data_IF_619871469728
#
_entry.id   IF_619871469728
#
_cell.length_a   1.000
_cell.length_b   1.000
_cell.length_c   1.000
_cell.angle_alpha   90.00
_cell.angle_beta   90.00
_cell.angle_gamma   90.00
#
_symmetry.space_group_name_H-M   'P 1'
#
loop_
_entity.id
_entity.type
_entity.pdbx_description
1 polymer ?
#
# COMPACT_ATOMS: atom_id res chain seq x y z
N UNK A 1 -14.92 7.33 -15.49
CA UNK A 1 -15.81 6.25 -16.08
C UNK A 1 -15.76 4.84 -14.84
N UNK A 2 -16.70 4.82 -14.78
CA UNK A 2 -16.86 3.01 -13.98
C UNK A 2 -16.19 2.08 -14.66
N UNK A 3 -16.07 1.02 -13.49
CA UNK A 3 -15.79 -0.01 -14.16
C UNK A 3 -16.71 -0.96 -15.04
N UNK A 4 -17.54 -1.11 -14.78
CA UNK A 4 -18.69 -1.74 -15.69
C UNK A 4 -18.28 -0.78 -17.21
N UNK A 5 -18.81 0.46 -17.56
CA UNK A 5 -19.25 1.14 -18.59
C UNK A 5 -17.57 0.88 -19.19
N UNK A 6 -16.31 0.64 -18.22
CA UNK A 6 -14.72 -0.03 -19.38
C UNK A 6 -15.13 -1.43 -19.64
N UNK A 7 -15.58 -1.80 -18.92
CA UNK A 7 -15.45 -3.60 -19.08
C UNK A 7 -16.43 -3.92 -20.62
N UNK A 8 -17.71 -3.11 -20.65
CA UNK A 8 -18.68 -3.15 -21.40
C UNK A 8 -17.65 -2.45 -22.57
N UNK A 9 -17.30 -1.25 -23.01
CA UNK A 9 -16.81 -0.68 -23.99
C UNK A 9 -15.63 -1.42 -24.70
N UNK A 10 -14.82 -2.16 -24.09
CA UNK A 10 -13.76 -3.51 -24.02
C UNK A 10 -14.37 -4.50 -24.87
N UNK A 11 -15.75 -4.76 -24.49
CA UNK A 11 -16.18 -5.88 -25.21
C UNK A 11 -17.04 -5.54 -26.71
N UNK A 12 -17.32 -4.66 -26.53
CA UNK A 12 -17.80 -3.87 -28.01
C UNK A 12 -16.34 -3.71 -29.35
N UNK A 13 -15.65 -2.98 -28.00
CA UNK A 13 -14.50 -3.69 -29.42
C UNK A 13 -13.96 -4.50 -29.80
N UNK A 14 -13.87 -5.88 -29.31
CA UNK A 14 -13.70 -7.24 -29.34
C UNK A 14 -14.88 -7.58 -30.41
N UNK A 15 -16.47 -7.56 -30.07
CA UNK A 15 -16.71 -7.74 -31.15
C UNK A 15 -17.08 -7.42 -32.55
N UNK A 16 -16.10 -5.82 -32.25
CA UNK A 16 -16.31 -5.17 -33.68
C UNK A 16 -14.58 -5.23 -34.07
N UNK A 17 -13.90 -5.56 -33.92
CA UNK A 17 -12.71 -6.35 -33.75
C UNK A 17 -12.93 -8.07 -34.63
N UNK A 18 -13.45 -8.69 -34.50
CA UNK A 18 -13.81 -10.13 -35.10
C UNK A 18 -14.85 -10.07 -36.09
N UNK A 19 -15.84 -8.83 -35.90
CA UNK A 19 -16.49 -8.39 -37.15
C UNK A 19 -15.87 -8.39 -38.44
N UNK A 20 -14.71 -7.24 -37.61
CA UNK A 20 -13.54 -7.06 -39.33
C UNK A 20 -12.86 -7.56 -39.75
N UNK A 21 -12.61 -8.78 -38.91
CA UNK A 21 -11.81 -10.18 -39.16
C UNK A 21 -12.80 -11.26 -39.90
N UNK A 22 -14.08 -11.28 -39.49
CA UNK A 22 -14.72 -11.79 -40.23
C UNK A 22 -15.04 -11.68 -41.42
N UNK A 23 -15.20 -10.47 -41.68
CA UNK A 23 -15.51 -9.76 -43.14
C UNK A 23 -14.22 -9.66 -43.84
N UNK A 24 -12.84 -9.57 -43.57
CA UNK A 24 -11.87 -9.56 -44.33
C UNK A 24 -11.52 -11.03 -44.82
N UNK A 25 -12.19 -12.46 -43.91
CA UNK A 25 -11.81 -13.52 -44.93
C UNK A 25 -13.36 -14.10 -46.23
N UNK A 26 -13.86 -12.96 -45.66
CA UNK A 26 -15.39 -13.39 -46.87
C UNK A 26 -14.82 -12.55 -48.15
N UNK A 27 -13.98 -12.17 -48.12
CA UNK A 27 -13.56 -11.12 -49.47
C UNK A 27 -12.05 -11.43 -50.21
N UNK A 28 -11.53 -12.93 -51.08
CA UNK A 28 -10.32 -12.88 -51.40
C UNK A 28 -9.81 -12.31 -52.00
N UNK A 29 -10.36 -10.69 -52.00
CA UNK A 29 -9.52 -10.08 -53.57
C UNK A 29 -8.81 -9.18 -52.91
N UNK A 30 -9.18 -8.70 -51.54
CA UNK A 30 -8.62 -7.90 -50.92
C UNK A 30 -7.45 -7.79 -49.98
N UNK A 31 -7.38 -9.27 -49.80
CA UNK A 31 -6.39 -10.18 -48.70
C UNK A 31 -5.05 -10.25 -49.11
N UNK A 32 -4.10 -9.44 -50.16
CA UNK A 32 -2.82 -9.50 -50.41
C UNK A 32 -1.97 -9.24 -49.79
N UNK A 33 -2.98 -8.82 -48.16
CA UNK A 33 -1.44 -7.78 -47.39
C UNK A 33 -1.35 -8.76 -46.47
N UNK A 34 -0.06 -9.32 -46.52
CA UNK A 34 0.94 -10.13 -45.77
C UNK A 34 0.44 -9.31 -44.20
N UNK A 35 0.03 -10.20 -43.56
CA UNK A 35 0.15 -9.86 -41.74
C UNK A 35 -1.02 -9.33 -41.33
N UNK A 36 -2.11 -8.94 -41.79
CA UNK A 36 -3.18 -8.55 -41.35
C UNK A 36 -3.85 -9.23 -40.37
N UNK A 37 -4.25 -10.80 -40.37
CA UNK A 37 -4.37 -11.39 -39.78
C UNK A 37 -3.98 -11.86 -38.19
N UNK A 38 -2.12 -11.37 -38.65
CA UNK A 38 -1.35 -11.57 -37.28
C UNK A 38 -1.92 -9.93 -35.95
N UNK A 39 -2.17 -8.69 -37.28
CA UNK A 39 -2.81 -7.49 -36.32
C UNK A 39 -3.90 -7.66 -35.47
N UNK A 40 -5.11 -8.33 -36.04
CA UNK A 40 -6.11 -8.64 -35.52
C UNK A 40 -5.71 -9.67 -34.67
N UNK A 41 -5.12 -11.25 -34.82
CA UNK A 41 -5.47 -11.60 -33.71
C UNK A 41 -4.14 -10.77 -32.26
N UNK A 42 -2.94 -10.14 -32.74
CA UNK A 42 -2.51 -9.65 -31.47
C UNK A 42 -3.22 -8.72 -30.40
N UNK A 43 -3.97 -7.56 -31.66
CA UNK A 43 -5.42 -6.61 -30.90
C UNK A 43 -6.08 -7.61 -30.11
N UNK A 44 -7.22 -8.26 -30.75
CA UNK A 44 -8.01 -9.56 -29.45
C UNK A 44 -7.20 -9.80 -28.42
N UNK A 45 -5.56 -10.55 -28.86
CA UNK A 45 -5.59 -10.91 -27.77
C UNK A 45 -5.25 -10.00 -26.09
N UNK A 46 -4.72 -8.50 -27.28
CA UNK A 46 -4.92 -7.55 -26.10
C UNK A 46 -5.86 -6.74 -25.71
N UNK A 47 -7.09 -6.88 -26.17
CA UNK A 47 -8.62 -6.87 -25.53
C UNK A 47 -8.81 -7.84 -24.82
N UNK A 48 -8.34 -9.28 -25.27
CA UNK A 48 -9.05 -10.36 -24.00
C UNK A 48 -7.92 -10.34 -22.69
N UNK A 49 -6.59 -9.43 -22.80
CA UNK A 49 -5.91 -9.20 -21.63
C UNK A 49 -6.64 -8.09 -20.29
N UNK A 50 -7.16 -7.00 -21.25
CA UNK A 50 -7.96 -5.98 -21.11
C UNK A 50 -9.20 -6.56 -20.16
N UNK A 51 -9.82 -7.59 -20.33
CA UNK A 51 -10.98 -7.70 -19.91
C UNK A 51 -10.60 -8.62 -18.61
N UNK A 52 -9.80 -9.42 -18.93
CA UNK A 52 -9.24 -10.42 -17.64
C UNK A 52 -8.82 -9.44 -16.44
N UNK A 53 -8.11 -8.15 -16.50
CA UNK A 53 -7.63 -6.92 -15.60
C UNK A 53 -8.91 -6.77 -14.90
N UNK A 54 -10.09 -6.57 -15.85
CA UNK A 54 -10.89 -5.68 -14.99
C UNK A 54 -12.06 -7.06 -14.62
N UNK A 55 -11.82 -8.20 -14.56
CA UNK A 55 -12.79 -9.10 -13.63
C UNK A 55 -12.01 -9.17 -12.55
N UNK A 56 -10.06 -9.20 -12.76
CA UNK A 56 -9.09 -9.72 -11.60
C UNK A 56 -9.53 -8.38 -10.46
N UNK A 57 -9.38 -7.00 -11.28
CA UNK A 57 -10.15 -6.00 -10.29
C UNK A 57 -11.27 -6.10 -9.85
N UNK A 58 -12.35 -6.40 -10.15
CA UNK A 58 -13.80 -6.98 -9.69
C UNK A 58 -13.66 -7.76 -8.47
N UNK A 59 -12.80 -8.43 -8.73
CA UNK A 59 -12.70 -9.81 -7.42
C UNK A 59 -12.08 -9.04 -6.58
N UNK A 60 -10.34 -8.28 -6.68
CA UNK A 60 -9.97 -7.52 -5.62
C UNK A 60 -10.69 -6.71 -5.01
N UNK A 61 -12.08 -6.12 -5.49
CA UNK A 61 -13.01 -4.68 -4.73
C UNK A 61 -13.87 -5.77 -4.17
N UNK A 62 -13.96 -6.79 -4.52
CA UNK A 62 -15.19 -7.60 -4.01
C UNK A 62 -14.85 -8.32 -2.50
N UNK A 63 -13.60 -8.80 -2.68
CA UNK A 63 -12.39 -9.46 -1.43
C UNK A 63 -12.40 -8.50 -0.50
N UNK A 64 -11.99 -7.24 -0.80
CA UNK A 64 -11.40 -6.38 0.01
C UNK A 64 -13.14 -5.58 0.78
N UNK A 65 -14.08 -5.70 -0.01
CA UNK A 65 -15.33 -5.05 0.88
C UNK A 65 -15.53 -5.91 2.27
N UNK A 66 -15.80 -7.49 1.78
CA UNK A 66 -15.74 -8.79 2.37
C UNK A 66 -15.14 -8.87 3.80
N UNK A 67 -13.38 -8.15 3.65
CA UNK A 67 -12.67 -8.10 4.07
C UNK A 67 -13.20 -6.79 5.94
N UNK A 68 -13.36 -5.52 4.97
CA UNK A 68 -14.23 -4.79 5.60
C UNK A 68 -15.43 -5.04 6.44
N UNK A 69 -15.91 -5.83 5.92
CA UNK A 69 -17.13 -6.32 6.62
C UNK A 69 -17.03 -7.20 7.62
N UNK A 70 -15.73 -8.35 7.89
CA UNK A 70 -15.50 -9.06 8.77
C UNK A 70 -14.95 -8.05 10.05
N UNK A 71 -14.45 -7.27 9.31
CA UNK A 71 -13.47 -6.61 10.56
C UNK A 71 -13.74 -6.41 11.94
N UNK A 72 -14.79 -5.52 11.55
CA UNK A 72 -15.89 -5.05 12.56
C UNK A 72 -16.62 -6.67 13.46
N UNK A 73 -16.78 -8.12 13.20
CA UNK A 73 -16.79 -9.19 13.88
C UNK A 73 -15.80 -9.31 14.52
N UNK A 74 -14.32 -9.95 13.60
CA UNK A 74 -13.53 -10.10 14.33
C UNK A 74 -13.11 -9.05 15.55
N UNK A 75 -13.05 -7.88 15.62
CA UNK A 75 -12.72 -6.81 16.36
C UNK A 75 -13.73 -7.34 17.61
N UNK A 76 -14.82 -7.28 17.29
CA UNK A 76 -16.10 -7.77 18.21
C UNK A 76 -15.39 -9.06 19.50
N UNK A 77 -15.27 -10.04 18.64
CA UNK A 77 -14.74 -11.70 18.89
C UNK A 77 -13.29 -11.07 19.99
N UNK A 78 -12.50 -10.83 19.39
CA UNK A 78 -11.37 -10.36 19.78
C UNK A 78 -11.15 -9.78 21.56
N UNK A 79 -12.58 -8.53 21.50
CA UNK A 79 -12.77 -7.93 22.96
C UNK A 79 -13.56 -8.63 23.28
N UNK A 80 -14.32 -9.94 23.06
CA UNK A 80 -15.29 -11.01 23.73
C UNK A 80 -13.91 -11.88 24.36
N UNK A 81 -12.96 -11.97 24.05
CA UNK A 81 -12.07 -12.78 24.22
C UNK A 81 -10.95 -12.16 25.31
N UNK A 82 -10.67 -11.48 25.09
CA UNK A 82 -10.11 -10.47 26.04
C UNK A 82 -10.86 -10.25 27.75
N UNK A 83 -12.12 -10.23 27.26
CA UNK A 83 -12.91 -10.19 28.49
C UNK A 83 -13.28 -11.14 29.42
N UNK A 84 -12.95 -12.64 28.50
CA UNK A 84 -13.25 -13.67 28.88
C UNK A 84 -11.92 -14.59 29.41
N UNK A 85 -10.71 -13.61 29.05
CA UNK A 85 -9.47 -14.09 29.72
C UNK A 85 -9.11 -13.28 30.87
N UNK A 86 -10.25 -12.21 30.84
CA UNK A 86 -9.80 -11.21 32.26
C UNK A 86 -10.87 -12.16 33.27
N UNK A 87 -11.93 -12.31 32.72
CA UNK A 87 -12.85 -13.06 34.03
C UNK A 87 -12.32 -14.28 34.49
N UNK A 88 -11.81 -15.14 33.59
CA UNK A 88 -10.64 -16.43 34.06
C UNK A 88 -9.82 -15.88 34.68
N UNK A 89 -8.84 -14.95 35.02
CA UNK A 89 -7.93 -14.60 35.67
C UNK A 89 -8.69 -14.16 37.47
N UNK A 90 -9.76 -13.87 36.85
CA UNK A 90 -10.46 -12.60 38.39
C UNK A 90 -10.97 -13.75 39.15
N UNK A 91 -11.33 -14.86 38.45
CA UNK A 91 -11.97 -16.09 38.90
C UNK A 91 -10.87 -17.16 39.68
N UNK A 92 -9.68 -16.81 38.73
CA UNK A 92 -8.54 -18.01 39.67
C UNK A 92 -8.09 -17.20 41.26
N UNK A 93 -8.37 -15.71 41.42
CA UNK A 93 -7.84 -15.10 42.60
C UNK A 93 -8.14 -15.69 43.87
N UNK A 94 -8.98 -16.15 44.11
CA UNK A 94 -10.04 -16.61 45.43
C UNK A 94 -9.29 -17.91 45.38
N UNK A 95 -9.13 -18.94 44.59
CA UNK A 95 -8.87 -20.43 44.70
C UNK A 95 -7.06 -19.88 45.35
N UNK A 96 -6.56 -19.19 45.36
CA UNK A 96 -4.72 -19.17 45.82
C UNK A 96 -4.54 -20.11 44.84
N UNK A 97 -4.43 -19.94 43.30
CA UNK A 97 -3.84 -20.46 42.46
C UNK A 97 -3.10 -19.43 41.90
N UNK A 98 -3.00 -18.41 41.90
CA UNK A 98 -2.28 -16.93 41.27
C UNK A 98 -1.01 -16.48 42.16
N UNK A 99 -0.03 -17.77 42.07
CA UNK A 99 1.47 -17.45 42.59
C UNK A 99 1.93 -16.99 41.34
N UNK A 100 1.70 -15.92 40.12
CA UNK A 100 1.97 -16.06 39.15
C UNK A 100 3.02 -14.65 39.39
N UNK A 101 4.53 -15.10 39.83
CA UNK A 101 5.48 -14.00 40.57
C UNK A 101 5.52 -12.92 39.32
N UNK A 102 5.58 -11.57 39.72
CA UNK A 102 4.96 -10.32 39.29
C UNK A 102 6.58 -10.05 38.70
N UNK A 103 7.50 -11.02 38.50
CA UNK A 103 8.54 -10.35 37.83
C UNK A 103 8.65 -10.53 36.32
N UNK A 104 7.88 -10.91 35.57
CA UNK A 104 7.42 -11.90 34.09
C UNK A 104 6.88 -10.30 33.54
N UNK A 105 6.21 -9.82 34.08
CA UNK A 105 5.91 -9.00 33.52
C UNK A 105 6.13 -7.49 32.60
N UNK A 106 7.36 -7.93 32.12
CA UNK A 106 7.91 -6.77 31.98
C UNK A 106 8.26 -6.72 30.34
N UNK A 107 8.30 -8.28 29.75
CA UNK A 107 8.55 -9.01 28.49
C UNK A 107 7.72 -8.90 27.60
N UNK A 108 6.24 -9.00 28.06
CA UNK A 108 5.24 -9.34 27.16
C UNK A 108 4.92 -8.64 26.21
N UNK A 109 5.03 -7.19 26.33
CA UNK A 109 4.61 -6.04 25.49
C UNK A 109 5.33 -5.68 24.33
N UNK A 110 6.03 -6.75 24.26
CA UNK A 110 7.29 -7.30 22.36
C UNK A 110 6.85 -7.92 21.82
N UNK A 111 6.18 -8.82 22.59
CA UNK A 111 5.64 -10.69 21.71
C UNK A 111 4.86 -10.51 20.87
N UNK A 112 3.96 -9.78 20.98
CA UNK A 112 2.74 -9.57 19.73
C UNK A 112 2.94 -8.92 18.36
N UNK A 113 3.87 -7.79 19.07
CA UNK A 113 4.41 -6.87 17.47
C UNK A 113 5.15 -8.21 16.75
N UNK A 114 5.91 -9.07 17.03
CA UNK A 114 6.67 -9.75 16.31
C UNK A 114 5.88 -10.65 15.61
N UNK A 115 4.14 -11.24 15.67
CA UNK A 115 4.15 -12.44 14.18
C UNK A 115 2.76 -11.79 13.55
N UNK A 116 2.60 -10.28 13.72
CA UNK A 116 1.94 -9.29 12.80
C UNK A 116 3.21 -8.65 12.15
N UNK A 117 3.83 -9.07 11.08
CA UNK A 117 4.93 -8.80 10.27
C UNK A 117 4.58 -7.00 10.08
N UNK A 118 5.58 -6.38 10.24
CA UNK A 118 6.21 -5.15 10.25
C UNK A 118 5.82 -4.60 9.59
N UNK A 119 4.48 -4.01 9.14
CA UNK A 119 3.88 -3.27 8.01
C UNK A 119 3.35 -2.30 8.84
N UNK A 120 3.59 -1.25 9.24
CA UNK A 120 3.13 -0.56 10.31
C UNK A 120 1.98 0.56 9.43
N UNK A 121 1.12 0.31 9.55
CA UNK A 121 -0.08 1.22 9.11
C UNK A 121 -0.76 1.58 10.74
N UNK A 122 -0.26 2.46 11.29
CA UNK A 122 -0.97 3.07 12.63
C UNK A 122 -2.13 3.29 12.02
N UNK A 123 -2.87 2.63 12.58
CA UNK A 123 -4.92 2.64 12.24
C UNK A 123 -4.40 3.24 14.17
N UNK A 124 -4.27 4.84 14.33
CA UNK A 124 -4.90 5.64 15.32
C UNK A 124 -6.38 5.43 15.76
N UNK A 125 -7.28 5.22 16.24
CA UNK A 125 -8.38 5.40 16.43
C UNK A 125 -8.96 6.46 16.42
N UNK A 126 -9.28 7.13 14.73
CA UNK A 126 -10.53 8.37 14.75
C UNK A 126 -11.87 7.90 14.89
N UNK A 127 -12.24 8.32 16.07
CA UNK A 127 -13.43 8.12 16.72
C UNK A 127 -14.39 9.09 16.17
N UNK A 128 -14.90 8.47 14.62
CA UNK A 128 -15.72 8.80 13.85
C UNK A 128 -17.68 8.62 14.19
N UNK A 129 -18.13 9.82 14.69
CA UNK A 129 -19.56 9.64 14.41
C UNK A 129 -20.09 8.69 13.16
N UNK A 130 -21.04 8.16 13.39
CA UNK A 130 -21.40 7.38 12.02
C UNK A 130 -22.50 8.04 11.51
N UNK A 131 -21.94 8.90 10.73
CA UNK A 131 -22.68 9.76 9.52
C UNK A 131 -22.80 8.91 8.43
N UNK A 132 -23.98 8.47 7.81
CA UNK A 132 -24.21 7.82 6.35
C UNK A 132 -23.53 8.45 5.26
N UNK A 133 -22.46 6.89 4.78
CA UNK A 133 -21.31 7.83 3.58
C UNK A 133 -22.07 7.37 2.51
N UNK A 134 -22.73 8.31 2.03
CA UNK A 134 -23.30 9.15 1.06
C UNK A 134 -22.16 8.63 0.10
N UNK A 135 -22.04 7.34 -0.54
CA UNK A 135 -20.33 7.41 -2.04
C UNK A 135 -21.13 8.38 -2.85
N UNK A 136 -20.90 9.52 -2.51
CA UNK A 136 -20.86 10.85 -3.49
C UNK A 136 -19.95 10.58 -4.57
N UNK A 137 -20.68 10.04 -5.84
CA UNK A 137 -20.07 9.23 -6.95
C UNK A 137 -18.69 10.47 -7.75
N UNK A 138 -19.17 11.96 -7.47
CA UNK A 138 -18.67 12.79 -8.08
C UNK A 138 -17.11 13.23 -7.91
N UNK A 139 -16.21 12.48 -6.56
CA UNK A 139 -14.93 12.94 -6.34
C UNK A 139 -13.99 12.23 -7.29
N UNK A 140 -14.07 11.56 -7.98
CA UNK A 140 -13.46 10.60 -8.95
C UNK A 140 -12.93 11.47 -9.96
N UNK A 141 -13.27 12.78 -10.09
CA UNK A 141 -13.14 13.84 -10.90
C UNK A 141 -12.19 15.01 -10.66
N UNK A 142 -10.99 15.00 -9.74
CA UNK A 142 -10.29 16.52 -9.57
C UNK A 142 -8.86 15.75 -8.91
N UNK A 143 -8.33 15.09 -9.44
CA UNK A 143 -7.12 15.20 -9.50
C UNK A 143 -5.64 15.82 -10.49
N UNK A 144 -6.31 16.43 -11.10
CA UNK A 144 -5.10 17.44 -11.56
C UNK A 144 -5.69 18.55 -11.35
N UNK A 145 -3.94 19.50 -11.14
CA UNK A 145 -3.69 20.50 -10.68
C UNK A 145 -3.77 20.82 -9.33
N UNK A 146 -3.16 20.98 -8.29
CA UNK A 146 -2.88 21.83 -7.54
C UNK A 146 -1.09 21.89 -7.57
N UNK A 147 -0.49 23.36 -7.35
CA UNK A 147 0.86 23.86 -7.57
C UNK A 147 1.32 23.79 -5.83
N UNK A 148 2.05 23.73 -4.72
CA UNK A 148 2.19 23.71 -4.06
C UNK A 148 2.61 24.69 -3.25
N UNK A 149 2.11 25.54 -2.31
CA UNK A 149 2.12 26.70 -1.77
C UNK A 149 3.84 26.90 -0.86
N UNK A 150 4.67 27.35 -0.91
CA UNK A 150 5.63 27.66 0.23
C UNK A 150 5.09 28.05 1.47
N UNK A 151 5.31 27.13 2.39
CA UNK A 151 5.35 27.79 4.41
C UNK A 151 6.79 26.31 4.05
N UNK A 152 7.63 27.38 5.09
CA UNK A 152 7.05 28.39 6.02
C UNK A 152 8.47 27.66 7.04
N UNK A 153 9.92 28.03 7.13
CA UNK A 153 10.97 27.72 8.26
C UNK A 153 10.21 28.02 10.15
N UNK A 154 10.43 27.21 10.64
CA UNK A 154 11.04 27.81 12.36
C UNK A 154 11.52 26.18 12.77
N UNK A 155 12.99 26.70 12.94
CA UNK A 155 13.96 26.51 13.90
C UNK A 155 13.72 26.37 15.26
N UNK A 156 14.59 25.70 15.77
CA UNK A 156 15.22 25.71 17.19
C UNK A 156 14.27 24.68 18.04
N UNK A 157 14.59 23.45 19.07
CA UNK A 157 14.56 23.89 20.31
C UNK A 157 15.97 22.57 20.49
N UNK A 158 16.74 23.45 20.81
CA UNK A 158 17.70 22.65 21.90
C UNK A 158 17.55 22.52 23.36
N UNK A 159 17.93 21.64 23.87
CA UNK A 159 17.54 21.01 25.35
C UNK A 159 18.80 19.90 25.95
N UNK A 160 19.82 21.43 26.72
CA UNK A 160 21.32 20.93 27.37
C UNK A 160 21.27 19.63 28.58
N UNK A 161 21.57 18.64 28.03
CA UNK A 161 22.05 17.60 29.19
C UNK A 161 23.78 17.81 29.59
N UNK A 162 23.60 18.23 30.64
CA UNK A 162 25.25 18.22 31.68
C UNK A 162 25.80 16.96 31.98
N UNK A 163 27.15 16.25 31.32
CA UNK A 163 27.54 15.65 32.47
C UNK A 163 27.97 14.22 33.13
N UNK A 164 29.51 13.76 32.12
CA UNK A 164 29.67 12.93 33.08
C UNK A 164 31.20 13.17 32.25
N UNK A 165 32.33 13.45 32.87
CA UNK A 165 33.88 12.99 32.76
C UNK A 165 34.19 11.46 32.45
N UNK A 166 34.82 11.20 31.42
CA UNK A 166 35.71 10.15 31.00
C UNK A 166 36.71 10.50 30.11
N UNK A 167 38.10 9.83 30.60
CA UNK A 167 39.36 10.22 29.91
C UNK A 167 39.02 9.47 28.41
N UNK A 168 39.53 10.98 27.75
CA UNK A 168 40.28 10.82 26.28
C UNK A 168 41.39 10.08 26.02
N UNK A 169 41.56 8.86 25.75
CA UNK A 169 42.32 7.77 24.54
C UNK A 169 42.38 8.32 23.57
N UNK A 170 43.33 8.65 22.83
CA UNK A 170 43.59 9.23 21.35
C UNK A 170 42.83 8.34 20.37
N UNK A 171 41.35 9.24 20.37
CA UNK A 171 40.61 8.32 18.96
C UNK A 171 40.88 8.67 18.19
N UNK A 172 42.11 7.78 16.97
CA UNK A 172 42.04 7.68 15.71
C UNK A 172 40.62 8.41 15.36
N UNK A 173 41.10 9.56 14.06
CA UNK A 173 40.06 10.05 13.32
C UNK A 173 39.68 9.00 12.35
N UNK A 174 38.51 8.62 12.54
CA UNK A 174 37.85 8.20 11.95
C UNK A 174 37.53 9.10 10.70
N UNK A 175 37.94 8.77 9.41
CA UNK A 175 37.47 9.68 8.60
C UNK A 175 35.63 9.36 8.46
N UNK A 176 34.96 10.26 9.20
CA UNK A 176 33.29 10.17 8.79
C UNK A 176 33.26 9.85 7.12
N UNK A 177 32.35 8.59 6.88
CA UNK A 177 32.26 8.11 5.78
C UNK A 177 31.72 8.88 5.37
N UNK A 178 31.98 9.56 4.00
CA UNK A 178 31.08 10.26 2.80
C UNK A 178 29.75 10.18 2.89
N UNK A 179 28.86 11.18 3.72
CA UNK A 179 27.50 10.58 3.81
C UNK A 179 26.95 10.67 2.32
N UNK A 180 26.81 9.46 1.97
CA UNK A 180 26.43 9.40 0.50
C UNK A 180 24.94 9.37 0.35
N UNK A 181 24.31 10.33 0.07
CA UNK A 181 22.85 10.64 -0.22
C UNK A 181 22.20 10.38 -1.43
N UNK A 182 21.31 9.62 -1.71
CA UNK A 182 20.13 9.49 -3.07
C UNK A 182 19.47 10.47 -3.31
N UNK A 183 19.02 10.53 -3.84
CA UNK A 183 17.71 11.58 -4.36
C UNK A 183 17.15 10.88 -4.91
N UNK A 184 15.70 11.39 -4.16
CA UNK A 184 14.51 9.97 -4.71
C UNK A 184 14.01 10.52 -5.97
N UNK A 185 13.79 9.49 -7.02
CA UNK A 185 13.54 10.27 -8.81
C UNK A 185 12.08 10.66 -8.28
N UNK A 186 10.75 10.57 -7.51
CA UNK A 186 9.83 11.13 -7.93
C UNK A 186 9.65 12.81 -7.36
N UNK A 187 10.17 12.95 -5.69
CA UNK A 187 9.74 13.95 -4.57
C UNK A 187 11.47 15.00 -5.11
N UNK A 188 12.35 14.29 -5.84
CA UNK A 188 14.04 14.74 -5.54
C UNK A 188 14.48 15.59 -4.40
N UNK A 189 13.94 15.21 -3.08
CA UNK A 189 14.35 14.84 -1.80
C UNK A 189 15.52 13.92 -1.99
N UNK A 190 16.64 14.54 -1.06
CA UNK A 190 17.87 13.53 -0.74
C UNK A 190 17.99 12.52 0.22
N UNK A 191 17.60 11.36 0.68
CA UNK A 191 17.76 10.43 1.13
C UNK A 191 18.64 9.57 1.83
N UNK A 192 18.52 8.95 3.05
CA UNK A 192 20.15 7.98 2.91
C UNK A 192 19.44 6.60 2.38
N UNK A 193 20.51 6.23 2.23
CA UNK A 193 20.41 4.66 1.69
C UNK A 193 19.53 3.95 1.98
N UNK A 194 19.41 3.53 3.03
CA UNK A 194 18.77 2.86 4.52
C UNK A 194 17.49 3.03 4.08
N UNK A 195 16.77 4.17 3.91
CA UNK A 195 15.22 5.23 4.08
C UNK A 195 14.92 5.21 2.39
N UNK A 196 15.93 4.37 1.57
CA UNK A 196 15.03 4.13 0.04
C UNK A 196 15.13 3.54 -0.65
N UNK A 197 13.93 2.60 -1.55
CA UNK A 197 14.24 1.73 -2.07
C UNK A 197 14.29 1.68 -3.37
N UNK A 198 15.28 0.77 -3.87
CA UNK A 198 15.65 0.44 -5.43
C UNK A 198 15.08 -0.20 -6.34
N UNK A 199 15.01 0.24 -7.61
CA UNK A 199 13.92 -0.80 -8.13
C UNK A 199 14.87 -1.15 -9.34
N UNK A 200 15.07 -2.10 -9.89
CA UNK A 200 16.12 -2.76 -10.62
C UNK A 200 15.56 -2.50 -12.41
N UNK A 201 14.68 -1.50 -12.86
CA UNK A 201 13.99 -0.92 -13.96
C UNK A 201 15.42 -1.01 -14.90
N UNK A 202 15.66 -1.21 -16.18
CA UNK A 202 16.11 -1.04 -17.20
C UNK A 202 15.12 0.35 -18.28
N UNK A 203 16.72 1.22 -18.49
CA UNK A 203 17.77 1.18 -18.98
C UNK A 203 18.92 1.31 -17.68
N UNK A 204 17.62 2.36 -16.26
CA UNK A 204 18.82 3.22 -14.97
C UNK A 204 17.71 2.43 -13.90
N UNK A 205 18.22 1.79 -12.71
CA UNK A 205 17.60 1.79 -11.43
C UNK A 205 17.07 2.53 -10.75
N UNK A 206 15.41 2.94 -10.31
CA UNK A 206 14.83 4.28 -9.76
C UNK A 206 14.95 4.04 -8.20
N UNK A 207 15.00 5.22 -7.77
CA UNK A 207 15.19 5.33 -6.34
C UNK A 207 14.13 6.15 -5.63
N UNK A 208 13.49 5.59 -4.58
CA UNK A 208 12.26 6.11 -4.04
C UNK A 208 12.50 6.29 -2.55
N UNK A 209 12.18 7.09 -2.17
CA UNK A 209 11.85 7.18 -0.79
C UNK A 209 10.56 6.06 0.12
N UNK A 210 10.90 6.14 0.96
CA UNK A 210 9.87 5.84 1.83
C UNK A 210 8.58 6.10 1.63
N UNK A 211 8.10 7.26 2.05
CA UNK A 211 6.54 8.52 1.93
C UNK A 211 6.53 8.65 0.44
N UNK A 212 7.03 8.70 -1.10
CA UNK A 212 6.74 7.83 -2.28
C UNK A 212 6.29 6.72 -2.52
N UNK A 213 7.06 5.84 -1.70
CA UNK A 213 6.45 4.26 -2.41
C UNK A 213 4.90 3.87 -1.65
N UNK A 214 4.92 4.55 -0.26
CA UNK A 214 3.75 3.93 0.49
C UNK A 214 2.66 5.09 -0.45
N UNK A 215 2.69 6.22 -1.19
CA UNK A 215 1.69 6.92 -2.10
C UNK A 215 1.42 6.00 -3.14
N UNK A 216 2.69 5.53 -3.88
CA UNK A 216 2.62 4.85 -5.15
C UNK A 216 1.39 3.69 -4.85
N UNK A 217 1.47 2.99 -3.86
CA UNK A 217 0.65 1.55 -3.58
C UNK A 217 -0.98 2.12 -2.81
N UNK A 218 -0.77 3.43 -2.25
CA UNK A 218 -2.34 3.98 -2.03
C UNK A 218 -2.91 4.60 -2.97
N UNK A 219 -2.06 4.62 -4.30
CA UNK A 219 -2.64 4.91 -5.59
C UNK A 219 -3.24 3.73 -6.55
N UNK A 220 -2.94 2.72 -6.29
CA UNK A 220 -3.16 1.42 -7.04
C UNK A 220 -4.22 0.85 -6.15
N UNK A 221 -5.29 0.97 -5.38
CA UNK A 221 -6.26 0.69 -4.04
C UNK A 221 -7.50 1.47 -4.64
#
# INVERSE_FOLDING_TARGET
MDLATAELVTKLLVEDVEGLRSQANGNPHEHDLPGADFVYSEHLTSLHDQLKLFEDRRIAIGINNACHEDMGAIREALASEDEAAHDHDMALRPAGMCNRPDNVLHNTANTVQRVVGSGGLSLEPQSSTIGKIEINEHQAASLFSVVPKKRGRDENNEASGQGRRSYAGPTRRAEEPANDRTECDICANSTNPTESTTLDCKPKPHVWCGDCMVRVFDLAT
#
